data_IF_833117233150
#
_entry.id   IF_833117233150
#
_cell.length_a   1.000
_cell.length_b   1.000
_cell.length_c   1.000
_cell.angle_alpha   90.00
_cell.angle_beta   90.00
_cell.angle_gamma   90.00
#
_symmetry.space_group_name_H-M   'P 1'
#
loop_
_entity.id
_entity.type
_entity.pdbx_description
1 polymer ?
#
# COMPACT_ATOMS: atom_id res chain seq x y z
N UNK A 1 -51.34 16.14 38.19
CA UNK A 1 -50.71 15.65 37.22
C UNK A 1 -49.93 16.14 36.53
N UNK A 2 -48.56 16.77 36.86
CA UNK A 2 -47.74 17.77 36.53
C UNK A 2 -47.27 17.43 35.33
N UNK A 3 -47.67 18.22 34.40
CA UNK A 3 -46.71 17.99 32.51
C UNK A 3 -45.26 17.84 32.78
N UNK A 4 -44.16 18.68 34.08
CA UNK A 4 -42.92 18.40 34.36
C UNK A 4 -42.75 17.11 34.57
N UNK A 5 -43.10 16.10 35.23
CA UNK A 5 -42.97 14.83 35.25
C UNK A 5 -43.02 13.56 34.11
N UNK A 6 -43.56 14.26 32.71
CA UNK A 6 -43.94 13.41 31.77
C UNK A 6 -42.38 13.74 30.52
N UNK A 7 -41.97 14.97 30.32
CA UNK A 7 -41.19 15.23 29.85
C UNK A 7 -39.74 14.91 30.04
N UNK A 8 -39.27 14.31 31.53
CA UNK A 8 -38.51 13.75 32.09
C UNK A 8 -38.35 12.09 31.64
N UNK A 9 -39.28 11.77 31.40
CA UNK A 9 -40.03 9.90 31.22
C UNK A 9 -39.20 10.06 29.66
N UNK A 10 -39.61 11.01 28.34
CA UNK A 10 -39.29 10.71 27.04
C UNK A 10 -37.90 11.20 26.67
N UNK A 11 -37.31 12.15 27.59
CA UNK A 11 -36.12 11.90 27.23
C UNK A 11 -35.21 11.09 27.99
N UNK A 12 -35.17 10.30 29.20
CA UNK A 12 -34.10 8.98 29.12
C UNK A 12 -34.40 8.01 28.07
N UNK A 13 -35.92 7.99 27.52
CA UNK A 13 -35.64 6.93 26.10
C UNK A 13 -34.69 6.82 24.73
N UNK A 14 -35.02 7.93 24.57
CA UNK A 14 -33.69 8.28 23.27
C UNK A 14 -32.58 8.10 23.78
N UNK A 15 -31.91 7.93 25.34
CA UNK A 15 -30.52 8.18 25.98
C UNK A 15 -29.91 6.09 25.49
N UNK A 16 -31.08 5.64 25.34
CA UNK A 16 -30.46 4.21 25.71
C UNK A 16 -31.32 2.94 24.46
N UNK A 17 -31.82 3.89 23.40
CA UNK A 17 -31.74 3.15 22.34
C UNK A 17 -31.34 4.05 20.84
N UNK A 18 -29.83 4.30 21.34
CA UNK A 18 -29.15 5.31 20.14
C UNK A 18 -27.79 3.72 20.22
N UNK A 19 -27.78 2.79 19.02
CA UNK A 19 -26.87 2.56 18.12
C UNK A 19 -26.05 0.77 18.73
N UNK A 20 -26.44 -0.20 18.49
CA UNK A 20 -25.40 -0.95 18.24
C UNK A 20 -26.07 -2.11 17.00
N UNK A 21 -25.80 -1.37 15.83
CA UNK A 21 -25.21 -2.22 14.48
C UNK A 21 -23.97 -1.66 13.93
N UNK A 22 -22.82 -1.32 14.64
CA UNK A 22 -21.52 -1.76 13.89
C UNK A 22 -21.46 -2.81 12.68
N UNK A 23 -20.68 -2.64 11.40
CA UNK A 23 -20.76 -3.48 10.45
C UNK A 23 -19.90 -4.55 10.80
N UNK A 24 -20.35 -5.74 10.83
CA UNK A 24 -19.72 -7.34 11.08
C UNK A 24 -18.18 -7.19 10.59
N UNK A 25 -17.18 -7.35 11.28
CA UNK A 25 -16.03 -7.28 10.54
C UNK A 25 -15.85 -8.54 9.47
N UNK A 26 -15.87 -8.11 8.25
CA UNK A 26 -15.60 -8.67 7.16
C UNK A 26 -14.37 -9.24 7.42
N UNK A 27 -14.40 -10.97 7.71
CA UNK A 27 -13.25 -12.17 7.54
C UNK A 27 -12.80 -12.14 6.11
N UNK A 28 -11.67 -11.71 5.91
CA UNK A 28 -10.89 -12.19 4.71
C UNK A 28 -10.13 -13.08 4.35
N UNK A 29 -10.71 -14.57 4.17
CA UNK A 29 -9.40 -15.49 4.25
C UNK A 29 -9.05 -15.18 2.76
N UNK A 30 -7.85 -15.16 3.06
CA UNK A 30 -6.66 -15.10 1.72
C UNK A 30 -6.30 -16.58 1.97
N UNK A 31 -6.34 -17.50 1.15
CA UNK A 31 -5.74 -18.95 1.10
C UNK A 31 -4.37 -18.81 0.04
N UNK A 32 -3.54 -18.65 0.79
CA UNK A 32 -2.02 -18.79 0.32
C UNK A 32 -1.52 -20.07 0.12
N UNK A 33 -1.42 -20.48 -1.09
CA UNK A 33 -0.40 -21.93 -0.83
C UNK A 33 0.82 -22.12 -0.91
N UNK A 34 1.01 -22.69 0.79
CA UNK A 34 1.95 -22.82 0.95
C UNK A 34 1.82 -23.41 2.83
N UNK A 35 2.09 -24.79 2.51
CA UNK A 35 1.74 -25.57 3.82
C UNK A 35 2.80 -25.20 5.13
N UNK A 36 3.08 -24.10 5.71
CA UNK A 36 3.38 -24.45 6.77
C UNK A 36 2.49 -23.14 7.78
N UNK A 37 1.79 -23.42 8.50
CA UNK A 37 0.47 -22.42 9.68
C UNK A 37 1.63 -22.00 10.77
N UNK A 38 1.97 -20.64 10.44
CA UNK A 38 2.33 -19.53 11.22
C UNK A 38 0.84 -18.93 11.75
N UNK A 39 0.33 -19.50 12.83
CA UNK A 39 -0.77 -19.07 13.46
C UNK A 39 -0.69 -17.29 13.81
N UNK A 40 0.06 -16.32 13.23
CA UNK A 40 -0.09 -15.33 13.96
C UNK A 40 -1.46 -14.49 13.68
N UNK A 41 -2.17 -14.41 14.67
CA UNK A 41 -3.79 -13.66 14.89
C UNK A 41 -3.41 -12.21 13.76
N UNK A 42 -3.51 -11.85 12.41
CA UNK A 42 -3.03 -11.14 11.68
C UNK A 42 -4.27 -9.89 12.08
N UNK A 43 -4.11 -9.37 13.10
CA UNK A 43 -5.14 -8.29 13.68
C UNK A 43 -4.66 -6.58 13.17
N UNK A 44 -3.63 -6.75 12.31
CA UNK A 44 -3.15 -5.56 11.63
C UNK A 44 -4.46 -5.02 10.59
N UNK A 45 -5.21 -3.82 10.96
CA UNK A 45 -6.02 -3.36 9.74
C UNK A 45 -5.22 -3.11 8.46
N UNK A 46 -6.26 -2.89 6.94
CA UNK A 46 -5.29 -2.92 6.10
C UNK A 46 -4.76 -0.90 6.30
N UNK A 47 -5.36 -0.75 7.31
CA UNK A 47 -4.55 0.98 7.47
C UNK A 47 -3.26 1.03 8.11
N UNK A 48 -3.05 0.16 8.69
CA UNK A 48 -1.53 -0.49 9.47
C UNK A 48 -0.36 -0.05 8.81
N UNK A 49 -0.98 -1.56 7.35
CA UNK A 49 0.18 -2.03 7.15
C UNK A 49 0.37 -0.85 5.93
N UNK A 50 -0.28 0.29 5.14
CA UNK A 50 -0.21 0.68 4.50
C UNK A 50 0.72 2.02 5.36
N UNK A 51 0.20 2.37 6.40
CA UNK A 51 0.71 3.51 7.20
C UNK A 51 2.44 4.12 6.94
N UNK A 52 3.44 2.35 6.95
CA UNK A 52 4.49 2.63 6.55
C UNK A 52 5.05 2.89 5.40
N UNK A 53 3.98 2.36 4.59
CA UNK A 53 4.59 2.60 2.99
C UNK A 53 3.94 3.85 2.75
N UNK A 54 3.13 4.70 3.40
CA UNK A 54 2.89 6.11 2.65
C UNK A 54 3.73 6.85 3.89
N UNK A 55 4.13 6.82 4.93
CA UNK A 55 5.58 7.54 5.23
C UNK A 55 6.64 7.62 4.87
N UNK A 56 7.11 6.12 4.26
CA UNK A 56 8.59 5.51 3.46
C UNK A 56 8.57 6.62 1.86
N UNK A 57 7.22 6.67 1.21
CA UNK A 57 7.01 7.35 0.28
C UNK A 57 6.84 8.88 0.06
N UNK A 58 6.42 9.16 1.18
CA UNK A 58 6.47 10.68 1.21
C UNK A 58 7.98 11.29 2.18
N UNK A 59 8.26 10.54 2.55
CA UNK A 59 10.09 11.31 3.62
C UNK A 59 11.04 10.66 2.15
N UNK A 60 10.57 9.99 1.53
CA UNK A 60 11.56 9.25 0.74
C UNK A 60 12.61 8.46 1.29
N UNK A 61 11.88 8.24 2.04
CA UNK A 61 12.98 6.98 3.43
C UNK A 61 12.80 5.20 2.47
N UNK A 62 13.72 4.96 2.00
CA UNK A 62 14.02 3.61 1.38
C UNK A 62 14.56 2.80 2.49
N UNK A 63 15.38 3.41 3.42
CA UNK A 63 15.35 2.02 4.54
C UNK A 63 13.97 2.04 5.47
N UNK A 64 13.52 2.66 5.48
CA UNK A 64 11.41 2.37 5.51
C UNK A 64 10.76 1.39 4.76
N UNK A 65 11.14 1.33 3.77
CA UNK A 65 10.79 0.35 2.76
C UNK A 65 11.32 -1.30 3.00
N UNK A 66 12.44 -0.98 3.42
CA UNK A 66 13.33 -2.41 4.08
C UNK A 66 12.91 -3.15 5.51
N UNK A 67 11.70 -2.43 5.82
CA UNK A 67 11.54 -3.03 7.42
C UNK A 67 10.21 -3.75 7.02
N UNK A 68 9.72 -3.66 5.72
CA UNK A 68 7.96 -4.36 5.45
C UNK A 68 8.19 -5.95 5.26
N UNK A 69 7.97 -6.67 6.30
CA UNK A 69 7.18 -7.93 6.21
C UNK A 69 6.87 -8.49 5.04
N UNK A 70 5.86 -7.79 3.73
CA UNK A 70 5.87 -8.13 3.01
C UNK A 70 6.31 -8.05 1.50
N UNK A 71 7.15 -8.93 0.81
CA UNK A 71 8.83 -8.28 0.15
C UNK A 71 8.10 -7.56 -1.39
N UNK A 72 6.24 -8.47 -1.73
CA UNK A 72 6.31 -7.04 -2.89
C UNK A 72 5.70 -6.04 -2.36
N UNK A 73 5.48 -5.90 -0.82
CA UNK A 73 5.28 -4.41 -0.57
C UNK A 73 6.33 -3.55 -1.03
N UNK A 74 7.28 -3.77 -0.15
CA UNK A 74 8.38 -3.48 -0.02
C UNK A 74 9.36 -2.81 -1.59
N UNK A 75 9.00 -4.01 -2.10
CA UNK A 75 9.37 -3.60 -4.01
C UNK A 75 8.31 -2.69 -4.39
N UNK A 76 7.19 -2.52 -3.91
CA UNK A 76 6.10 -1.32 -4.42
C UNK A 76 6.90 -0.16 -3.96
N UNK A 77 6.98 -0.15 -2.60
CA UNK A 77 7.44 1.09 -1.59
C UNK A 77 9.15 1.67 -2.53
N UNK A 78 10.02 0.81 -2.51
CA UNK A 78 10.85 1.13 -3.55
C UNK A 78 11.04 1.70 -4.75
N UNK A 79 10.27 1.21 -5.98
CA UNK A 79 9.58 1.79 -6.80
C UNK A 79 9.19 3.41 -6.54
N UNK A 80 8.21 3.31 -5.83
CA UNK A 80 7.98 4.78 -5.84
C UNK A 80 8.21 5.49 -5.35
N UNK A 81 9.50 5.43 -4.39
CA UNK A 81 10.61 6.59 -4.04
C UNK A 81 11.10 6.48 -4.96
N UNK A 82 11.75 5.46 -6.15
CA UNK A 82 12.53 5.36 -7.49
C UNK A 82 12.19 6.93 -8.42
N UNK A 83 11.03 5.85 -8.83
CA UNK A 83 9.91 7.01 -9.89
C UNK A 83 9.57 8.48 -9.14
N UNK A 84 9.63 8.57 -7.92
CA UNK A 84 8.90 10.38 -7.61
C UNK A 84 10.78 11.00 -7.36
N UNK A 85 12.03 10.11 -7.32
CA UNK A 85 12.71 11.06 -7.10
C UNK A 85 13.84 10.78 -8.17
N UNK A 86 12.96 10.35 -9.65
CA UNK A 86 14.12 9.80 -10.72
C UNK A 86 15.27 8.87 -10.66
N UNK A 87 15.25 8.36 -9.16
CA UNK A 87 16.65 7.95 -8.96
C UNK A 87 16.70 6.22 -9.83
N UNK A 88 16.73 6.45 -10.99
CA UNK A 88 17.10 4.76 -11.38
C UNK A 88 18.13 3.42 -10.67
N UNK A 89 18.54 4.36 -9.76
CA UNK A 89 19.95 3.28 -9.02
C UNK A 89 19.26 2.45 -8.37
N UNK A 90 17.64 3.19 -7.43
CA UNK A 90 17.19 2.29 -6.80
C UNK A 90 16.44 1.18 -7.03
N UNK A 91 15.76 1.09 -8.42
CA UNK A 91 15.35 -0.06 -9.49
C UNK A 91 15.94 -1.40 -9.02
N UNK A 92 17.14 -1.29 -8.69
CA UNK A 92 18.25 -2.20 -9.06
C UNK A 92 18.02 -3.06 -7.62
N UNK A 93 17.43 -2.75 -6.63
CA UNK A 93 16.79 -2.77 -5.51
C UNK A 93 15.85 -3.83 -5.38
N UNK A 94 14.92 -3.65 -5.99
CA UNK A 94 13.76 -4.31 -6.38
C UNK A 94 13.92 -6.17 -6.89
N UNK A 95 13.56 -7.03 -6.34
CA UNK A 95 13.51 -8.24 -6.66
C UNK A 95 12.32 -8.73 -7.85
N UNK A 96 11.80 -8.01 -7.36
CA UNK A 96 10.22 -8.70 -8.83
C UNK A 96 10.93 -8.23 -9.92
N UNK A 97 11.18 -8.87 -10.68
CA UNK A 97 11.68 -8.76 -12.02
C UNK A 97 10.56 -7.65 -13.18
N UNK A 98 9.36 -7.78 -12.86
CA UNK A 98 8.61 -7.04 -13.57
C UNK A 98 8.47 -5.75 -13.11
N UNK A 99 8.29 -5.48 -11.67
CA UNK A 99 8.23 -4.15 -10.77
C UNK A 99 9.66 -2.96 -11.01
N UNK A 100 10.72 -4.04 -11.54
CA UNK A 100 12.09 -3.51 -11.54
C UNK A 100 11.94 -3.40 -13.11
N UNK A 101 11.58 -4.13 -13.79
CA UNK A 101 11.56 -3.39 -15.41
C UNK A 101 10.72 -2.48 -15.47
N UNK A 102 9.18 -2.11 -15.00
CA UNK A 102 8.52 -1.15 -14.83
C UNK A 102 8.96 0.22 -14.05
N UNK A 103 9.52 0.38 -12.64
CA UNK A 103 10.46 1.04 -12.65
C UNK A 103 11.60 1.88 -13.61
N UNK A 104 12.58 1.41 -13.79
CA UNK A 104 13.60 1.74 -14.87
C UNK A 104 12.76 2.45 -16.27
N UNK A 105 11.73 1.68 -17.13
CA UNK A 105 10.37 2.16 -17.90
C UNK A 105 9.92 3.86 -17.11
N UNK A 106 9.48 3.58 -16.39
CA UNK A 106 8.97 5.27 -15.90
C UNK A 106 10.35 5.90 -15.50
N UNK A 107 10.90 6.07 -15.10
CA UNK A 107 12.09 6.88 -14.70
C UNK A 107 12.58 7.31 -16.03
N UNK A 108 12.90 6.10 -17.20
CA UNK A 108 13.30 6.67 -18.35
C UNK A 108 12.52 7.68 -19.01
N UNK A 109 11.27 7.34 -19.41
CA UNK A 109 9.87 8.20 -19.88
C UNK A 109 9.71 9.36 -19.12
N UNK A 110 9.75 9.66 -17.87
CA UNK A 110 9.55 10.72 -17.24
C UNK A 110 10.33 11.38 -17.26
N UNK A 111 11.92 10.80 -17.22
CA UNK A 111 13.03 12.03 -17.57
C UNK A 111 14.18 12.14 -18.46
N UNK A 112 12.82 11.47 -19.96
CA UNK A 112 13.33 11.33 -21.20
C UNK A 112 14.75 10.83 -21.77
N UNK A 113 15.05 9.74 -20.67
CA UNK A 113 16.38 9.26 -20.45
C UNK A 113 16.43 7.65 -20.85
N UNK A 114 16.76 7.51 -22.67
CA UNK A 114 17.08 6.38 -23.57
C UNK A 114 17.87 5.45 -22.66
N UNK A 115 18.63 5.90 -22.12
CA UNK A 115 19.81 5.32 -21.28
C UNK A 115 19.54 4.56 -20.13
N UNK A 116 18.31 4.29 -19.23
CA UNK A 116 17.81 3.95 -18.66
C UNK A 116 17.06 2.36 -18.61
N UNK A 117 17.02 2.87 -20.15
CA UNK A 117 16.15 1.92 -20.60
C UNK A 117 16.76 0.45 -21.21
N UNK A 118 17.62 0.50 -21.12
CA UNK A 118 18.85 -0.72 -21.47
C UNK A 118 19.03 -1.21 -19.99
N UNK A 119 18.20 -0.45 -19.10
CA UNK A 119 18.26 -1.34 -17.48
C UNK A 119 17.61 -2.67 -17.46
N UNK A 120 16.38 -2.27 -19.04
CA UNK A 120 15.12 -3.09 -18.67
C UNK A 120 15.66 -4.43 -19.14
N UNK A 121 15.10 -5.79 -18.38
CA UNK A 121 15.16 -7.30 -19.22
C UNK A 121 14.25 -7.69 -20.20
N UNK A 122 13.21 -7.15 -19.93
CA UNK A 122 12.06 -7.41 -20.80
C UNK A 122 12.23 -6.92 -22.25
N UNK A 123 12.73 -7.60 -23.19
CA UNK A 123 12.91 -6.85 -24.44
C UNK A 123 11.56 -6.05 -24.79
N UNK A 124 10.41 -6.78 -24.77
CA UNK A 124 9.08 -6.02 -25.56
C UNK A 124 8.87 -4.28 -24.59
N UNK A 125 9.02 -4.56 -23.17
CA UNK A 125 9.16 -2.87 -22.48
C UNK A 125 10.34 -2.21 -22.67
N UNK A 126 11.60 -3.02 -23.00
CA UNK A 126 12.55 -2.13 -23.66
C UNK A 126 12.28 -1.64 -24.58
N UNK A 127 11.77 -1.98 -25.87
CA UNK A 127 11.60 -1.46 -27.29
C UNK A 127 10.36 -0.12 -26.77
N UNK A 128 9.40 -0.48 -26.30
CA UNK A 128 8.45 0.21 -26.01
C UNK A 128 9.08 1.66 -25.38
N UNK A 129 10.19 1.47 -24.00
CA UNK A 129 10.90 2.36 -23.84
C UNK A 129 11.35 3.33 -24.45
N UNK A 130 12.39 2.64 -25.31
CA UNK A 130 13.20 3.40 -26.05
C UNK A 130 12.16 4.24 -27.44
N UNK A 131 10.83 3.95 -27.88
CA UNK A 131 9.99 4.71 -28.67
C UNK A 131 9.55 5.57 -28.01
N UNK A 132 9.69 5.80 -26.53
CA UNK A 132 8.72 6.71 -25.45
C UNK A 132 9.32 7.79 -24.73
N UNK A 133 10.72 7.85 -24.95
CA UNK A 133 11.86 8.29 -24.35
C UNK A 133 12.45 9.18 -25.27
#
# INVERSE_FOLDING_TARGET
MNKLSLLTAVLAVFLFLGCISGPEPVVVTTTQPTGDTIKKPVTTTLNEVVKDYRKAVSESDVSSCDRMDNPRLKDICIRDIAVKEGKASLCSKIETANLKDICYYKIAVNNKDNTVCNRISTEFIKKSCMEKT
#
